data_IF_454347595259
#
_entry.id   IF_454347595259
#
_cell.length_a   1.000
_cell.length_b   1.000
_cell.length_c   1.000
_cell.angle_alpha   90.00
_cell.angle_beta   90.00
_cell.angle_gamma   90.00
#
_symmetry.space_group_name_H-M   'P 1'
#
loop_
_entity.id
_entity.type
_entity.pdbx_description
1 polymer ?
#
# COMPACT_ATOMS: atom_id res chain seq x y z
N UNK A 1 -41.88 -43.76 29.72
CA UNK A 1 -40.41 -43.62 30.84
C UNK A 1 -40.80 -42.55 32.08
N UNK A 2 -40.71 -42.14 32.55
CA UNK A 2 -41.38 -40.86 33.47
C UNK A 2 -40.12 -39.33 33.24
N UNK A 3 -40.71 -38.63 33.12
CA UNK A 3 -39.78 -37.56 32.70
C UNK A 3 -38.22 -36.97 33.40
N UNK A 4 -38.59 -37.41 34.73
CA UNK A 4 -37.28 -37.62 35.76
C UNK A 4 -36.18 -38.47 35.14
N UNK A 5 -36.65 -39.72 34.45
CA UNK A 5 -35.69 -40.67 34.40
C UNK A 5 -35.02 -40.42 32.57
N UNK A 6 -35.54 -39.71 32.28
CA UNK A 6 -35.68 -39.35 30.64
C UNK A 6 -34.81 -37.70 31.33
N UNK A 7 -34.49 -36.94 31.75
CA UNK A 7 -34.09 -35.94 32.30
C UNK A 7 -32.33 -36.18 32.78
N UNK A 8 -32.37 -37.71 34.03
CA UNK A 8 -30.72 -38.31 33.88
C UNK A 8 -30.33 -38.74 33.00
N UNK A 9 -30.73 -39.33 32.14
CA UNK A 9 -30.35 -40.35 30.95
C UNK A 9 -29.45 -39.54 29.98
N UNK A 10 -30.62 -38.18 29.75
CA UNK A 10 -30.02 -37.49 28.98
C UNK A 10 -29.36 -36.00 29.27
N UNK A 11 -29.04 -36.06 30.69
CA UNK A 11 -27.54 -35.02 31.23
C UNK A 11 -28.63 -33.82 31.32
N UNK A 12 -30.00 -33.54 31.46
CA UNK A 12 -30.64 -31.99 31.26
C UNK A 12 -31.72 -32.15 32.43
N UNK A 13 -32.14 -31.17 32.63
CA UNK A 13 -33.43 -30.45 34.06
C UNK A 13 -34.49 -31.36 33.86
N UNK A 14 -35.16 -31.96 34.82
CA UNK A 14 -36.89 -32.08 34.50
C UNK A 14 -37.93 -31.24 33.73
N UNK A 15 -37.60 -30.35 33.54
CA UNK A 15 -38.40 -29.04 32.94
C UNK A 15 -37.92 -29.37 31.42
N UNK A 16 -36.74 -28.75 31.68
CA UNK A 16 -36.28 -29.39 30.15
C UNK A 16 -36.97 -30.42 29.81
N UNK A 17 -37.00 -31.43 30.12
CA UNK A 17 -36.95 -32.93 29.30
C UNK A 17 -38.74 -32.76 29.07
N UNK A 18 -39.38 -32.25 30.70
CA UNK A 18 -40.91 -31.84 30.24
C UNK A 18 -41.11 -31.28 28.72
N UNK A 19 -40.76 -30.02 28.61
CA UNK A 19 -40.96 -29.32 27.60
C UNK A 19 -40.51 -30.11 26.26
N UNK A 20 -39.51 -30.34 26.16
CA UNK A 20 -39.88 -31.41 24.98
C UNK A 20 -40.32 -32.34 24.75
N UNK A 21 -41.02 -33.28 25.53
CA UNK A 21 -41.90 -33.98 25.49
C UNK A 21 -43.10 -33.83 25.02
N UNK A 22 -43.54 -32.48 25.64
CA UNK A 22 -44.78 -31.80 25.57
C UNK A 22 -44.78 -31.55 23.97
N UNK A 23 -43.74 -30.90 23.66
CA UNK A 23 -43.55 -30.29 22.23
C UNK A 23 -43.72 -31.49 21.07
N UNK A 24 -42.77 -32.44 21.06
CA UNK A 24 -42.60 -33.58 20.23
C UNK A 24 -44.25 -34.44 20.73
N UNK A 25 -44.98 -34.78 21.36
CA UNK A 25 -46.07 -34.98 21.64
C UNK A 25 -47.32 -34.16 20.58
N UNK A 26 -47.12 -32.78 20.59
CA UNK A 26 -47.58 -31.54 19.74
C UNK A 26 -47.52 -32.07 18.54
N UNK A 27 -45.91 -31.72 18.04
CA UNK A 27 -45.64 -31.32 16.96
C UNK A 27 -44.81 -32.52 16.45
N UNK A 28 -44.46 -33.67 17.16
CA UNK A 28 -43.69 -34.66 16.74
C UNK A 28 -42.26 -34.12 16.65
N UNK A 29 -41.32 -34.18 14.86
CA UNK A 29 -40.50 -34.24 14.76
C UNK A 29 -39.52 -32.69 14.73
N UNK A 30 -40.96 -31.74 14.47
CA UNK A 30 -41.34 -30.51 13.70
C UNK A 30 -40.73 -29.96 15.17
N UNK A 31 -41.79 -30.26 16.22
CA UNK A 31 -41.42 -29.78 17.88
C UNK A 31 -40.27 -29.71 18.47
N UNK A 32 -39.22 -30.67 17.99
CA UNK A 32 -38.05 -30.53 18.42
C UNK A 32 -36.79 -29.74 17.62
N UNK A 33 -37.20 -28.99 16.53
CA UNK A 33 -36.66 -27.70 16.29
C UNK A 33 -36.87 -26.74 17.23
N UNK A 34 -35.97 -25.67 17.14
CA UNK A 34 -35.66 -24.24 18.25
C UNK A 34 -36.44 -23.15 17.17
N UNK A 35 -37.88 -23.04 17.88
CA UNK A 35 -38.56 -21.86 16.48
C UNK A 35 -37.85 -20.82 17.45
N UNK A 36 -37.85 -19.77 16.40
CA UNK A 36 -37.43 -18.34 16.75
C UNK A 36 -36.34 -17.80 17.40
N UNK A 37 -35.82 -16.84 16.97
CA UNK A 37 -35.03 -15.90 17.92
C UNK A 37 -35.37 -16.17 19.56
N UNK A 38 -34.53 -16.09 20.25
CA UNK A 38 -34.33 -15.98 21.66
C UNK A 38 -33.72 -14.58 21.95
N UNK A 39 -34.86 -13.71 21.86
CA UNK A 39 -33.51 -12.54 22.34
C UNK A 39 -34.71 -11.61 21.88
N UNK A 40 -34.46 -10.32 22.31
CA UNK A 40 -35.13 -9.10 21.66
C UNK A 40 -34.39 -8.47 20.22
N UNK A 41 -35.85 -8.05 19.49
CA UNK A 41 -35.16 -7.93 18.19
C UNK A 41 -33.97 -6.74 18.01
N UNK A 42 -33.41 -7.01 17.21
CA UNK A 42 -31.95 -6.14 17.02
C UNK A 42 -32.37 -4.55 16.65
N UNK A 43 -31.31 -3.81 17.50
CA UNK A 43 -31.97 -2.35 17.96
C UNK A 43 -31.83 -1.42 16.71
N UNK A 44 -30.58 -2.74 16.34
CA UNK A 44 -30.07 -1.30 14.43
C UNK A 44 -29.87 -2.15 13.42
N UNK A 45 -30.76 -2.35 12.48
CA UNK A 45 -31.39 -2.79 11.12
C UNK A 45 -30.00 -2.43 9.59
N UNK A 46 -30.39 -3.51 8.18
CA UNK A 46 -29.23 -2.87 8.12
C UNK A 46 -29.70 -1.47 7.16
N UNK A 47 -31.24 -0.95 7.34
CA UNK A 47 -31.12 0.67 7.15
C UNK A 47 -29.79 1.21 8.08
N UNK A 48 -29.98 0.59 8.91
CA UNK A 48 -28.70 1.49 9.69
C UNK A 48 -26.86 1.81 9.46
N UNK A 49 -27.27 0.41 9.14
CA UNK A 49 -26.01 -0.02 8.46
C UNK A 49 -25.44 0.78 7.09
N UNK A 50 -26.50 0.87 6.19
CA UNK A 50 -26.26 1.95 4.83
C UNK A 50 -26.28 3.51 5.37
N UNK A 51 -26.93 4.08 6.36
CA UNK A 51 -26.98 5.03 6.83
C UNK A 51 -25.22 5.63 7.34
N UNK A 52 -24.44 4.39 7.92
CA UNK A 52 -23.09 4.39 8.59
C UNK A 52 -22.31 4.27 6.94
N UNK A 53 -22.58 3.94 6.02
CA UNK A 53 -21.96 3.74 4.61
C UNK A 53 -22.41 5.64 3.89
N UNK A 54 -23.26 5.59 3.76
CA UNK A 54 -23.86 6.86 3.20
C UNK A 54 -22.51 8.12 3.99
N UNK A 55 -23.09 7.95 4.89
CA UNK A 55 -22.57 8.92 5.89
C UNK A 55 -20.35 9.00 5.60
N UNK A 56 -19.77 7.78 4.99
CA UNK A 56 -18.54 8.08 4.75
C UNK A 56 -18.40 8.58 3.51
N UNK A 57 -19.45 8.72 2.84
CA UNK A 57 -19.19 9.81 1.56
C UNK A 57 -19.37 11.02 1.76
N UNK A 58 -19.75 11.60 2.56
CA UNK A 58 -19.66 12.94 2.67
C UNK A 58 -18.50 13.39 3.71
N UNK A 59 -18.28 14.62 3.47
CA UNK A 59 -17.15 15.50 3.90
C UNK A 59 -17.27 15.18 5.81
N UNK A 60 -16.64 15.20 6.73
CA UNK A 60 -16.47 14.49 7.74
C UNK A 60 -16.31 16.47 8.25
N UNK A 61 -17.31 16.65 9.38
CA UNK A 61 -17.42 17.97 10.13
C UNK A 61 -16.57 19.15 10.01
N UNK A 62 -16.21 20.55 10.27
CA UNK A 62 -15.09 21.87 9.57
C UNK A 62 -14.08 21.21 11.21
N UNK A 63 -13.62 21.11 10.40
CA UNK A 63 -11.90 20.93 11.51
C UNK A 63 -11.12 19.85 11.42
N UNK A 64 -12.18 18.29 11.26
CA UNK A 64 -11.65 17.31 10.91
C UNK A 64 -11.42 16.97 9.83
N UNK A 65 -10.05 16.15 8.95
CA UNK A 65 -9.68 15.61 8.10
C UNK A 65 -10.24 14.23 7.79
N UNK A 66 -10.63 13.45 8.77
CA UNK A 66 -11.62 12.33 8.28
C UNK A 66 -12.65 11.87 9.18
N UNK A 67 -13.38 11.00 8.99
CA UNK A 67 -14.00 9.96 9.96
C UNK A 67 -13.66 9.75 10.68
N UNK A 68 -14.48 9.86 12.12
CA UNK A 68 -14.29 8.42 13.44
C UNK A 68 -15.87 7.94 13.57
N UNK A 69 -15.68 6.59 14.45
CA UNK A 69 -16.50 6.04 15.06
C UNK A 69 -17.42 7.29 16.25
N UNK A 70 -17.03 7.83 16.75
CA UNK A 70 -17.32 8.86 17.56
C UNK A 70 -18.00 9.92 16.56
N UNK A 71 -17.48 10.53 15.57
CA UNK A 71 -17.85 11.38 14.58
C UNK A 71 -19.44 11.03 13.83
N UNK A 72 -18.90 9.69 13.28
CA UNK A 72 -20.40 9.06 12.77
C UNK A 72 -21.53 8.88 13.60
N UNK A 73 -21.23 8.60 14.51
CA UNK A 73 -22.44 8.27 15.71
C UNK A 73 -22.75 9.51 16.44
N UNK A 74 -22.43 10.52 16.02
CA UNK A 74 -22.53 11.96 16.50
C UNK A 74 -23.06 12.36 15.68
N UNK A 75 -22.92 12.64 14.29
CA UNK A 75 -23.57 12.77 13.29
C UNK A 75 -25.01 12.01 12.93
N UNK A 76 -25.38 10.60 13.39
CA UNK A 76 -26.35 9.88 13.25
C UNK A 76 -27.14 10.40 14.33
N UNK A 77 -26.82 10.67 15.40
CA UNK A 77 -27.61 10.98 16.71
C UNK A 77 -28.43 9.95 17.20
N UNK A 78 -28.04 8.61 16.64
CA UNK A 78 -29.33 7.73 17.34
C UNK A 78 -28.40 6.17 17.39
N UNK A 79 -27.42 6.25 17.29
CA UNK A 79 -26.51 5.41 16.79
C UNK A 79 -25.17 4.79 17.85
N UNK A 80 -25.26 4.06 18.68
CA UNK A 80 -24.06 3.97 19.64
C UNK A 80 -22.81 3.82 19.00
N UNK A 81 -21.84 4.47 19.60
CA UNK A 81 -20.54 4.16 18.97
C UNK A 81 -19.83 3.10 19.11
N UNK A 82 -19.83 1.94 20.04
CA UNK A 82 -19.57 0.81 19.88
C UNK A 82 -20.22 -0.15 19.02
N UNK A 83 -21.42 0.35 18.29
CA UNK A 83 -22.05 -0.61 16.99
C UNK A 83 -21.59 -0.10 15.53
N UNK A 84 -20.98 1.51 15.97
CA UNK A 84 -20.07 1.64 14.39
C UNK A 84 -19.08 1.25 14.49
N UNK A 85 -18.19 0.84 15.49
CA UNK A 85 -16.89 0.55 15.49
C UNK A 85 -17.21 -0.97 15.01
N UNK A 86 -18.48 -1.92 16.13
CA UNK A 86 -18.45 -3.30 15.43
C UNK A 86 -18.48 -3.75 14.15
N UNK A 87 -19.79 -2.93 13.33
CA UNK A 87 -20.01 -2.78 12.08
C UNK A 87 -18.99 -2.90 10.69
N UNK A 88 -17.84 -1.25 11.73
CA UNK A 88 -16.75 -0.88 10.33
C UNK A 88 -16.06 -2.12 10.43
N UNK A 89 -15.73 -2.78 11.72
CA UNK A 89 -14.56 -4.06 11.69
C UNK A 89 -15.35 -5.16 10.73
N UNK A 90 -16.66 -5.36 10.96
CA UNK A 90 -17.06 -6.63 10.14
C UNK A 90 -17.03 -6.22 8.51
N UNK A 91 -17.34 -4.98 8.31
CA UNK A 91 -17.50 -4.47 6.70
C UNK A 91 -15.76 -4.63 6.25
N UNK A 92 -14.63 -4.79 7.37
CA UNK A 92 -13.00 -4.79 6.96
C UNK A 92 -12.85 -2.97 6.82
N UNK A 93 -13.67 -2.10 7.16
CA UNK A 93 -13.59 -0.29 7.02
C UNK A 93 -12.50 -0.20 8.12
N UNK A 94 -11.52 0.35 7.68
CA UNK A 94 -10.19 0.94 9.08
C UNK A 94 -10.53 2.47 8.35
N UNK A 95 -11.09 2.77 9.27
CA UNK A 95 -11.00 4.55 9.11
C UNK A 95 -9.71 5.15 9.57
N UNK A 96 -8.62 4.71 9.78
CA UNK A 96 -7.39 5.19 10.35
C UNK A 96 -6.14 4.69 9.09
N UNK A 97 -6.49 3.91 8.48
CA UNK A 97 -5.67 2.62 7.83
C UNK A 97 -5.97 3.87 6.13
N UNK A 98 -5.65 5.03 5.63
CA UNK A 98 -5.77 5.74 4.07
C UNK A 98 -5.04 4.95 3.59
N UNK A 99 -5.71 4.32 2.76
CA UNK A 99 -4.78 3.28 1.47
C UNK A 99 -5.60 4.15 0.27
N UNK A 100 -4.18 4.91 -0.36
CA UNK A 100 -4.75 5.65 -1.36
C UNK A 100 -4.55 5.12 -2.54
N UNK A 101 -5.58 5.13 -3.46
CA UNK A 101 -5.71 5.03 -4.99
C UNK A 101 -5.52 6.17 -6.04
N UNK A 102 -4.68 5.47 -6.86
CA UNK A 102 -5.22 6.81 -8.06
C UNK A 102 -6.14 6.17 -9.46
N UNK A 103 -7.31 6.38 -9.48
CA UNK A 103 -7.33 6.16 -10.95
C UNK A 103 -7.21 7.28 -12.07
N UNK A 104 -6.46 7.07 -13.28
CA UNK A 104 -6.40 7.16 -14.33
C UNK A 104 -7.20 7.96 -14.89
N UNK A 105 -7.09 9.09 -15.49
CA UNK A 105 -8.01 10.00 -16.70
C UNK A 105 -7.23 10.12 -17.75
N UNK A 106 -6.19 9.22 -18.29
CA UNK A 106 -5.55 8.90 -19.53
C UNK A 106 -6.49 8.54 -20.43
N UNK A 107 -6.97 9.16 -21.53
CA UNK A 107 -8.30 8.33 -22.15
C UNK A 107 -7.21 7.26 -23.29
N UNK A 108 -5.85 7.04 -23.21
CA UNK A 108 -5.44 6.13 -24.19
C UNK A 108 -4.48 4.78 -22.95
N UNK A 109 -5.02 4.93 -21.61
CA UNK A 109 -4.62 4.39 -20.68
C UNK A 109 -4.82 2.81 -20.96
N UNK A 110 -5.25 2.28 -21.82
CA UNK A 110 -5.41 0.68 -22.54
C UNK A 110 -3.66 0.46 -23.08
N UNK A 111 -4.16 1.31 -24.04
CA UNK A 111 -2.76 1.21 -25.11
C UNK A 111 -1.72 1.24 -24.26
N UNK A 112 -1.69 2.52 -23.80
CA UNK A 112 -0.21 2.88 -23.00
C UNK A 112 0.11 1.62 -22.27
N UNK A 113 -0.77 1.17 -21.27
CA UNK A 113 -0.01 0.22 -20.17
C UNK A 113 -0.78 -1.17 -20.93
N UNK A 114 -0.91 -1.70 -21.76
CA UNK A 114 -0.59 -2.77 -23.05
C UNK A 114 0.64 -2.78 -23.88
N UNK A 115 0.93 -1.60 -24.26
CA UNK A 115 2.70 -1.15 -24.31
C UNK A 115 3.75 -2.06 -23.61
N UNK A 116 3.52 -1.46 -22.13
CA UNK A 116 4.35 -1.28 -21.30
C UNK A 116 4.64 -2.98 -20.66
N UNK A 117 3.20 -3.19 -20.60
CA UNK A 117 3.46 -4.68 -20.44
C UNK A 117 3.86 -5.57 -21.29
N UNK A 118 3.70 -5.43 -21.99
CA UNK A 118 4.27 -5.93 -23.96
C UNK A 118 5.89 -6.23 -23.56
N UNK A 119 6.15 -5.27 -23.41
CA UNK A 119 7.69 -5.05 -23.15
C UNK A 119 8.05 -5.74 -21.54
N UNK A 120 7.00 -6.05 -20.88
CA UNK A 120 7.83 -6.53 -19.66
C UNK A 120 7.61 -8.08 -19.96
N UNK A 121 6.52 -8.71 -20.44
CA UNK A 121 6.27 -9.85 -20.95
C UNK A 121 6.80 -10.72 -22.19
N UNK A 122 7.04 -10.01 -23.13
CA UNK A 122 8.10 -10.18 -24.59
C UNK A 122 8.55 -9.09 -24.73
N UNK A 123 9.36 -8.68 -24.05
CA UNK A 123 10.77 -7.56 -24.83
C UNK A 123 11.31 -8.22 -26.12
N UNK A 124 11.66 -7.10 -27.07
CA UNK A 124 11.89 -7.24 -28.63
C UNK A 124 13.70 -7.68 -28.66
N UNK A 125 13.45 -8.57 -29.09
CA UNK A 125 14.78 -9.71 -29.24
C UNK A 125 16.60 -8.34 -29.10
N UNK A 126 17.51 -8.74 -28.70
CA UNK A 126 18.72 -8.49 -28.34
C UNK A 126 18.29 -6.88 -28.25
N UNK A 127 17.27 -6.43 -27.63
CA UNK A 127 16.26 -5.12 -26.50
C UNK A 127 16.98 -4.88 -25.57
N UNK A 128 17.44 -3.73 -24.71
CA UNK A 128 17.55 -3.67 -23.39
C UNK A 128 15.99 -2.84 -22.90
N UNK A 129 15.38 -3.38 -22.03
CA UNK A 129 14.41 -2.99 -21.78
C UNK A 129 14.34 -2.29 -20.45
N UNK A 130 14.57 -0.66 -19.70
CA UNK A 130 14.90 -0.38 -18.52
C UNK A 130 13.62 0.66 -17.91
N UNK A 131 13.49 0.36 -16.78
CA UNK A 131 12.35 1.33 -16.18
C UNK A 131 13.20 2.06 -15.45
N UNK A 132 12.91 3.33 -15.69
CA UNK A 132 13.91 4.22 -15.07
C UNK A 132 13.10 5.57 -14.36
N UNK A 133 13.20 6.29 -13.29
CA UNK A 133 12.75 7.02 -12.51
C UNK A 133 13.80 7.65 -11.57
N UNK A 134 13.51 8.99 -10.84
CA UNK A 134 14.23 9.54 -9.83
C UNK A 134 14.20 8.97 -8.57
N UNK A 135 14.61 8.92 -7.20
CA UNK A 135 14.33 8.96 -5.53
C UNK A 135 14.76 10.56 -5.62
N UNK A 136 13.97 11.46 -5.59
CA UNK A 136 14.53 13.12 -4.77
C UNK A 136 14.61 13.19 -3.46
N UNK A 137 15.34 14.26 -3.20
CA UNK A 137 15.76 14.50 -1.64
C UNK A 137 15.38 13.32 -0.89
N UNK A 138 16.40 12.59 -1.02
CA UNK A 138 17.27 11.28 0.20
C UNK A 138 18.12 11.93 1.23
N UNK A 139 17.61 11.85 2.59
CA UNK A 139 18.42 12.83 3.32
C UNK A 139 19.25 12.08 4.17
N UNK A 140 20.54 12.24 4.43
CA UNK A 140 21.44 12.04 5.72
C UNK A 140 20.93 12.46 6.90
N UNK A 141 20.55 12.08 7.26
CA UNK A 141 20.25 12.59 8.47
C UNK A 141 21.01 11.22 9.87
N UNK A 142 21.85 12.02 10.53
CA UNK A 142 22.51 11.46 12.04
C UNK A 142 21.38 11.30 13.09
N UNK A 143 21.67 10.06 13.50
CA UNK A 143 20.48 9.75 15.23
C UNK A 143 21.15 9.29 15.66
N UNK A 144 21.32 9.51 17.02
CA UNK A 144 21.52 8.33 17.86
C UNK A 144 20.81 7.14 17.42
N UNK A 145 21.90 6.34 17.76
CA UNK A 145 20.97 4.96 17.79
C UNK A 145 20.95 4.06 19.16
N UNK A 146 20.16 3.50 19.16
CA UNK A 146 20.48 2.57 20.66
C UNK A 146 19.05 1.48 21.47
N UNK A 147 19.49 1.48 22.27
CA UNK A 147 18.06 0.20 22.60
C UNK A 147 17.88 0.90 24.30
N UNK A 148 16.29 0.81 24.89
CA UNK A 148 16.21 1.22 25.74
C UNK A 148 15.72 0.03 26.97
N UNK A 149 16.21 -0.12 27.69
CA UNK A 149 16.24 -1.04 28.68
C UNK A 149 14.74 -0.53 29.62
N UNK A 150 13.15 -1.39 29.16
CA UNK A 150 12.36 -1.25 30.18
C UNK A 150 12.36 -1.53 31.46
N UNK A 151 11.61 -0.94 32.26
CA UNK A 151 11.39 -1.75 33.54
C UNK A 151 11.23 -3.63 34.02
N UNK A 152 10.26 -3.67 32.59
CA UNK A 152 9.66 -5.27 32.64
C UNK A 152 10.75 -6.12 31.78
N UNK A 153 11.84 -5.97 31.85
CA UNK A 153 13.04 -6.28 31.39
C UNK A 153 12.82 -6.52 29.86
N UNK A 154 12.36 -6.30 29.26
CA UNK A 154 11.88 -5.78 27.96
C UNK A 154 13.15 -4.55 27.53
N UNK A 155 13.41 -4.55 25.84
CA UNK A 155 14.68 -3.86 25.40
C UNK A 155 13.53 -3.06 24.72
N UNK A 156 13.58 -2.05 23.89
CA UNK A 156 12.97 -1.08 22.92
C UNK A 156 14.17 -0.83 21.78
N UNK A 157 14.13 -1.19 20.81
CA UNK A 157 15.37 -0.56 19.85
C UNK A 157 15.04 0.63 19.23
N UNK A 158 15.46 1.72 19.00
CA UNK A 158 14.77 2.56 18.37
C UNK A 158 16.22 3.75 18.30
N UNK A 159 15.42 5.00 17.91
CA UNK A 159 16.93 6.20 17.53
C UNK A 159 16.01 7.15 18.34
N UNK A 160 16.91 8.24 17.96
CA UNK A 160 16.11 9.66 18.91
C UNK A 160 15.66 10.45 17.90
N UNK A 161 14.90 11.06 17.97
CA UNK A 161 13.77 11.90 17.95
C UNK A 161 14.85 12.93 16.98
N UNK A 162 15.80 13.35 17.94
CA UNK A 162 16.43 14.40 17.56
C UNK A 162 17.81 13.84 16.35
N UNK A 163 18.06 15.22 15.47
CA UNK A 163 18.73 14.51 13.99
C UNK A 163 19.33 15.63 13.54
N UNK A 164 20.12 15.69 13.00
CA UNK A 164 21.52 16.51 12.64
C UNK A 164 21.39 16.13 10.95
N UNK A 165 20.96 16.81 10.03
CA UNK A 165 20.87 16.63 8.63
C UNK A 165 22.05 17.39 8.46
N UNK A 166 22.61 16.40 7.54
CA UNK A 166 23.80 16.36 6.83
C UNK A 166 23.74 16.82 4.98
N UNK A 167 22.57 16.94 4.41
CA UNK A 167 22.42 17.36 3.45
C UNK A 167 21.10 16.61 2.37
N UNK A 168 21.18 16.73 1.25
CA UNK A 168 20.22 15.70 0.43
C UNK A 168 20.74 15.33 -0.66
N UNK A 169 20.50 14.30 -1.24
CA UNK A 169 21.01 13.98 -2.73
C UNK A 169 19.65 13.01 -3.37
N UNK A 170 19.86 13.20 -4.76
CA UNK A 170 18.60 12.45 -5.87
C UNK A 170 19.59 11.46 -6.35
N UNK A 171 18.87 10.11 -6.40
CA UNK A 171 19.34 9.46 -6.99
C UNK A 171 18.19 9.02 -7.95
N UNK A 172 18.72 8.74 -9.63
CA UNK A 172 18.26 8.34 -10.67
C UNK A 172 18.65 6.92 -10.93
N UNK A 173 17.75 6.15 -11.31
CA UNK A 173 17.94 4.80 -11.27
C UNK A 173 17.01 4.03 -13.04
N UNK A 174 17.97 3.04 -12.97
CA UNK A 174 17.60 2.32 -14.31
C UNK A 174 17.37 0.47 -13.71
N UNK A 175 16.47 0.28 -13.97
CA UNK A 175 16.10 -1.19 -13.33
C UNK A 175 15.54 -2.05 -14.73
N UNK A 176 16.78 -2.91 -14.75
CA UNK A 176 16.59 -3.72 -16.12
C UNK A 176 15.76 -4.63 -15.55
N UNK A 177 14.83 -4.91 -16.84
CA UNK A 177 13.57 -5.64 -16.41
C UNK A 177 13.83 -7.43 -16.52
N UNK A 178 14.85 -7.44 -17.36
CA UNK A 178 15.19 -8.70 -18.25
C UNK A 178 16.03 -9.72 -16.97
N UNK A 179 17.45 -8.79 -16.41
CA UNK A 179 17.88 -9.46 -15.20
C UNK A 179 17.91 -8.57 -13.76
N UNK A 180 16.76 -7.94 -13.40
CA UNK A 180 16.82 -7.47 -12.51
C UNK A 180 17.92 -6.84 -11.68
N UNK A 181 19.30 -6.30 -12.64
CA UNK A 181 20.05 -5.44 -12.35
C UNK A 181 19.81 -4.20 -12.26
N UNK A 182 20.20 -3.00 -11.87
CA UNK A 182 19.89 -1.51 -11.20
C UNK A 182 21.25 -1.12 -11.64
N UNK A 183 21.11 -0.20 -12.49
CA UNK A 183 22.42 0.84 -12.52
C UNK A 183 21.77 2.01 -12.00
N UNK A 184 22.21 3.01 -10.99
CA UNK A 184 22.16 3.99 -10.15
C UNK A 184 22.81 5.34 -9.95
N UNK A 185 22.94 6.30 -10.25
CA UNK A 185 23.67 7.51 -10.14
C UNK A 185 22.78 8.52 -9.43
N UNK A 186 23.96 9.03 -8.53
CA UNK A 186 22.96 9.85 -7.43
C UNK A 186 23.81 11.79 -7.90
N UNK A 187 22.79 12.73 -8.07
CA UNK A 187 22.72 14.10 -8.55
C UNK A 187 22.21 14.82 -7.30
N UNK A 188 22.86 16.26 -7.53
CA UNK A 188 22.05 17.25 -6.93
C UNK A 188 20.57 17.35 -6.75
N UNK A 189 20.61 17.44 -8.20
CA UNK A 189 19.58 18.15 -8.42
C UNK A 189 18.58 16.93 -9.68
N UNK A 190 16.99 16.81 -10.06
CA UNK A 190 16.49 16.41 -10.85
C UNK A 190 15.76 17.00 -12.07
N UNK A 191 16.83 17.88 -12.83
CA UNK A 191 16.97 18.67 -14.09
C UNK A 191 16.92 17.70 -15.37
N UNK A 192 16.52 18.16 -16.51
CA UNK A 192 16.71 17.72 -17.59
C UNK A 192 17.86 17.35 -17.70
N UNK A 193 18.94 18.54 -17.22
CA UNK A 193 20.58 18.02 -17.64
C UNK A 193 20.95 17.03 -17.04
N UNK A 194 20.42 16.92 -15.25
CA UNK A 194 20.87 15.80 -15.23
C UNK A 194 20.30 14.24 -15.36
N UNK A 195 19.23 13.98 -15.72
CA UNK A 195 18.32 13.13 -16.66
C UNK A 195 19.01 12.55 -17.70
N UNK A 196 19.34 13.88 -18.76
CA UNK A 196 20.45 13.57 -19.80
C UNK A 196 21.54 12.84 -19.97
N UNK A 197 22.63 13.10 -18.59
CA UNK A 197 23.77 12.81 -18.62
C UNK A 197 23.72 11.33 -17.80
N UNK A 198 22.75 10.82 -16.94
CA UNK A 198 22.40 9.76 -16.86
C UNK A 198 22.19 8.64 -18.39
N UNK A 199 21.06 9.46 -19.09
CA UNK A 199 20.56 8.48 -20.15
C UNK A 199 21.81 8.62 -20.90
N UNK A 200 22.97 9.31 -21.13
CA UNK A 200 23.93 9.07 -22.07
C UNK A 200 24.85 8.35 -21.39
N UNK A 201 25.12 7.98 -19.94
CA UNK A 201 25.93 6.74 -19.36
C UNK A 201 25.60 5.69 -19.74
N UNK A 202 23.85 5.09 -19.61
CA UNK A 202 23.07 4.24 -20.09
C UNK A 202 23.13 3.82 -21.79
N UNK A 203 23.58 4.84 -22.29
CA UNK A 203 23.15 4.78 -24.02
C UNK A 203 24.63 4.14 -24.00
N UNK A 204 25.90 4.77 -23.45
CA UNK A 204 27.36 4.60 -23.79
C UNK A 204 27.75 3.07 -23.59
N UNK A 205 27.37 3.16 -22.02
CA UNK A 205 27.46 1.54 -21.19
C UNK A 205 26.61 -0.07 -22.50
N UNK A 206 25.74 0.83 -23.22
CA UNK A 206 25.02 -0.87 -24.14
C UNK A 206 25.31 -0.18 -25.69
N UNK A 207 26.65 0.28 -25.97
CA UNK A 207 26.18 0.75 -27.01
C UNK A 207 26.06 -0.51 -28.39
N UNK A 208 24.91 -0.36 -29.59
CA UNK A 208 24.98 -1.61 -30.58
C UNK A 208 23.45 -2.46 -30.17
N UNK A 209 22.67 -1.45 -28.76
CA UNK A 209 21.38 -2.31 -28.52
C UNK A 209 20.63 -1.47 -28.51
N UNK A 210 19.18 -1.88 -28.79
CA UNK A 210 18.00 -1.00 -29.10
C UNK A 210 17.42 -0.86 -27.19
N UNK A 211 17.66 0.13 -27.20
CA UNK A 211 17.10 0.59 -25.72
C UNK A 211 15.44 1.20 -25.51
N UNK A 212 14.65 0.40 -24.63
CA UNK A 212 13.21 0.63 -24.95
C UNK A 212 13.51 1.17 -23.09
N UNK A 213 13.01 2.60 -23.18
CA UNK A 213 13.26 3.26 -21.71
C UNK A 213 11.35 3.38 -21.12
N UNK A 214 10.88 3.14 -20.01
CA UNK A 214 9.86 3.04 -19.06
C UNK A 214 9.95 4.25 -18.21
N UNK A 215 9.13 5.52 -18.52
CA UNK A 215 9.40 6.61 -17.50
C UNK A 215 7.88 6.63 -17.24
N UNK A 216 7.99 7.72 -16.27
CA UNK A 216 6.80 8.54 -15.67
C UNK A 216 6.22 9.76 -17.14
N UNK A 217 5.03 10.59 -16.41
CA UNK A 217 5.05 11.70 -17.41
C UNK A 217 5.60 12.79 -16.44
N UNK A 218 6.61 12.63 -16.16
CA UNK A 218 7.79 13.70 -15.59
C UNK A 218 8.05 14.73 -16.81
N UNK A 219 7.96 16.02 -16.44
CA UNK A 219 8.17 16.86 -17.48
C UNK A 219 9.81 16.99 -17.54
N UNK A 220 10.98 16.35 -16.81
CA UNK A 220 12.32 16.64 -17.15
C UNK A 220 12.18 14.97 -18.35
N UNK A 221 11.45 14.35 -18.53
CA UNK A 221 11.88 12.97 -19.12
C UNK A 221 11.10 13.31 -20.45
N UNK A 222 9.81 14.16 -20.64
CA UNK A 222 9.70 14.93 -22.05
C UNK A 222 10.48 15.20 -23.03
N UNK A 223 10.45 14.30 -24.44
CA UNK A 223 11.54 15.14 -25.48
C UNK A 223 11.31 16.52 -25.74
N UNK A 224 12.52 17.60 -25.52
CA UNK A 224 12.55 18.79 -25.46
C UNK A 224 13.10 18.99 -26.81
N UNK A 225 13.79 20.45 -26.60
CA UNK A 225 14.02 21.01 -27.82
C UNK A 225 15.95 20.93 -27.92
N UNK A 226 16.11 19.89 -26.94
CA UNK A 226 17.46 19.35 -26.87
C UNK A 226 17.60 18.37 -28.26
N UNK A 227 17.07 18.25 -28.72
CA UNK A 227 16.88 16.98 -29.63
C UNK A 227 17.54 15.78 -29.20
N UNK A 228 17.84 15.39 -27.84
CA UNK A 228 18.14 14.33 -27.35
C UNK A 228 18.24 12.97 -28.36
N UNK A 229 16.67 12.74 -28.12
CA UNK A 229 15.69 11.39 -28.97
C UNK A 229 16.25 11.33 -29.94
N UNK A 230 16.22 12.24 -30.86
CA UNK A 230 16.29 12.33 -32.28
C UNK A 230 18.11 12.03 -32.88
N UNK A 231 19.30 12.38 -31.64
CA UNK A 231 20.36 12.10 -31.76
C UNK A 231 20.17 10.38 -31.93
N UNK A 232 19.54 9.91 -30.59
CA UNK A 232 19.69 8.96 -30.22
C UNK A 232 18.71 7.62 -30.72
N UNK A 233 18.86 7.59 -32.19
CA UNK A 233 17.84 6.17 -33.18
C UNK A 233 17.46 5.19 -32.49
N UNK A 234 18.46 4.60 -31.44
CA UNK A 234 18.39 3.14 -31.15
C UNK A 234 17.61 3.37 -29.63
N UNK A 235 17.33 4.78 -28.95
CA UNK A 235 16.44 4.73 -27.82
C UNK A 235 14.93 4.79 -27.86
N UNK A 236 14.09 4.11 -27.37
CA UNK A 236 12.74 4.61 -27.27
C UNK A 236 11.84 4.62 -26.14
N UNK A 237 11.19 5.85 -26.12
CA UNK A 237 10.81 6.64 -24.77
C UNK A 237 9.00 5.69 -24.68
N UNK A 238 9.00 4.95 -23.65
CA UNK A 238 7.71 4.64 -23.22
C UNK A 238 6.75 5.30 -21.99
N UNK A 239 5.73 5.72 -22.24
CA UNK A 239 5.40 6.80 -20.79
C UNK A 239 4.42 6.06 -20.50
N UNK A 240 4.54 5.71 -19.09
CA UNK A 240 3.10 5.42 -18.26
C UNK A 240 1.82 6.18 -18.84
N UNK A 241 0.67 5.36 -18.68
CA UNK A 241 -0.39 6.24 -18.65
C UNK A 241 -0.24 7.54 -17.41
N UNK A 242 -0.81 8.73 -17.55
CA UNK A 242 -1.46 9.56 -16.60
C UNK A 242 -1.86 8.64 -14.82
N UNK A 243 -1.14 9.26 -13.98
CA UNK A 243 -1.41 8.68 -13.09
C UNK A 243 -1.26 7.29 -11.98
N UNK A 244 -0.76 6.70 -13.46
CA UNK A 244 -0.12 5.15 -13.63
C UNK A 244 1.10 4.97 -12.98
N UNK A 245 1.75 5.75 -12.16
CA UNK A 245 3.11 5.41 -12.10
C UNK A 245 3.84 3.58 -11.40
N UNK A 246 2.69 3.54 -10.84
CA UNK A 246 3.03 2.21 -10.41
C UNK A 246 3.27 0.88 -11.52
N UNK A 247 3.18 1.48 -12.72
CA UNK A 247 3.31 0.59 -13.85
C UNK A 247 5.01 0.66 -13.91
N UNK A 248 5.52 1.36 -13.83
CA UNK A 248 7.02 1.99 -13.45
C UNK A 248 7.74 1.35 -12.55
N UNK A 249 8.46 -0.05 -12.88
CA UNK A 249 8.92 -1.34 -12.16
C UNK A 249 9.47 -0.81 -11.09
N UNK A 250 11.13 0.27 -11.71
CA UNK A 250 11.74 0.87 -10.88
C UNK A 250 11.08 1.61 -9.60
N UNK A 251 10.22 1.99 -9.09
CA UNK A 251 9.22 2.30 -8.04
C UNK A 251 8.99 1.25 -6.85
N UNK A 252 8.46 0.02 -7.47
CA UNK A 252 9.07 -1.40 -6.68
C UNK A 252 10.20 -1.25 -5.65
N UNK A 253 11.68 -1.03 -6.84
CA UNK A 253 12.94 -1.12 -6.19
C UNK A 253 13.65 0.28 -5.50
N UNK A 254 13.10 1.37 -5.55
CA UNK A 254 13.09 1.92 -4.45
C UNK A 254 12.09 1.81 -3.39
N UNK A 255 10.96 1.21 -3.05
CA UNK A 255 10.61 0.63 -1.89
C UNK A 255 11.38 -0.30 -1.01
N UNK A 256 11.95 -1.12 -1.80
CA UNK A 256 12.70 -1.75 -1.64
C UNK A 256 14.08 -1.02 -0.68
N UNK A 257 14.75 -0.23 -1.28
CA UNK A 257 15.99 0.48 -1.04
C UNK A 257 15.42 1.25 0.26
N UNK A 258 14.39 1.93 -0.06
CA UNK A 258 13.93 3.19 1.20
C UNK A 258 13.40 1.74 2.44
N UNK A 259 12.72 0.69 2.28
CA UNK A 259 12.79 -0.57 3.47
C UNK A 259 14.03 -0.78 4.23
N UNK A 260 14.59 -1.36 3.50
CA UNK A 260 15.97 -2.37 3.46
C UNK A 260 17.24 -1.44 3.65
N UNK A 261 17.34 -0.05 3.31
CA UNK A 261 18.66 0.16 3.18
C UNK A 261 18.26 1.82 3.84
N UNK A 262 17.70 2.59 3.87
CA UNK A 262 17.38 4.01 4.46
C UNK A 262 16.63 3.95 5.68
N UNK A 263 15.34 3.24 5.92
CA UNK A 263 14.81 3.21 7.05
C UNK A 263 15.79 2.88 7.67
N UNK A 264 15.71 3.88 9.23
CA UNK A 264 16.44 3.48 10.65
C UNK A 264 17.83 3.57 10.19
N UNK A 265 18.34 3.60 9.14
CA UNK A 265 19.99 3.82 9.38
C UNK A 265 20.27 5.43 9.54
N UNK A 266 21.84 5.96 10.06
CA UNK A 266 21.98 7.01 10.09
C UNK A 266 23.04 7.39 9.82
N UNK A 267 23.43 8.65 9.47
CA UNK A 267 24.38 9.05 8.40
C UNK A 267 25.23 10.33 8.85
N UNK A 268 26.24 9.80 9.13
CA UNK A 268 27.18 11.65 9.50
C UNK A 268 27.52 12.49 8.57
N UNK A 269 27.52 12.24 7.25
CA UNK A 269 27.91 13.07 6.25
C UNK A 269 27.27 12.53 4.78
N UNK A 270 26.97 13.48 3.97
CA UNK A 270 26.30 13.02 2.90
C UNK A 270 27.13 11.94 1.89
N UNK A 271 28.56 11.98 2.09
CA UNK A 271 29.65 10.74 1.51
C UNK A 271 28.81 9.41 2.03
N UNK A 272 28.55 9.56 3.10
CA UNK A 272 28.59 7.96 3.84
C UNK A 272 27.23 7.69 3.65
N UNK A 273 26.17 8.67 3.24
CA UNK A 273 24.83 8.55 2.34
C UNK A 273 25.11 7.54 1.37
N UNK A 274 25.57 8.37 0.31
CA UNK A 274 25.95 8.07 -1.01
C UNK A 274 26.27 6.75 -1.21
N UNK A 275 27.68 6.02 -0.50
CA UNK A 275 28.40 5.21 -0.40
C UNK A 275 27.68 3.67 -0.18
N UNK A 276 26.71 4.10 1.03
CA UNK A 276 25.35 3.12 1.73
C UNK A 276 24.61 2.67 0.11
N UNK A 277 24.34 3.58 -0.18
CA UNK A 277 23.35 3.59 -1.53
C UNK A 277 23.87 2.66 -3.01
N UNK A 278 25.46 3.14 -3.25
CA UNK A 278 25.87 2.85 -3.98
C UNK A 278 26.26 1.33 -3.44
N UNK A 279 26.82 0.40 -1.88
CA UNK A 279 26.78 -0.57 -2.10
C UNK A 279 25.68 -1.57 -1.89
N UNK A 280 24.34 -0.94 -1.40
CA UNK A 280 23.27 -1.37 -1.84
C UNK A 280 23.06 -1.85 -3.33
N UNK A 281 23.21 -1.20 -4.30
CA UNK A 281 23.14 -1.08 -5.52
C UNK A 281 23.76 -2.53 -5.84
N UNK A 282 25.10 -2.70 -5.91
CA UNK A 282 25.90 -3.51 -5.94
C UNK A 282 25.69 -4.98 -5.57
N UNK A 283 24.54 -4.93 -4.37
CA UNK A 283 24.58 -6.30 -4.12
C UNK A 283 23.36 -6.95 -4.07
#
# INVERSE_FOLDING_TARGET
>A
MATRAIGREVGCTTGTASKWRVRFAKHRLEGLSETGNRGAAPKYTAQTDKRILAQLDTSPPDGYGRWSGPLIAAALGDVDVQYVWRFLRAQKIDLAGRKSWCQSNDPDFAAKAAEIVGLYLAPPENALVLAVDEKPSIQALERVQGYLKLANGRALTGQSHNYKRHGTTTLFAAFDIATGVVTGRQYKRRRRIEFLDFMNRIVKANQGREIHVILDNLNTHKPKCDRWLARHKNVHFHFTPTSASWLNQVEIWFSILAGKALKGASFHSLDALKAHIDIFIER
#
